data_IF_725861539431
#
_entry.id   IF_725861539431
#
_cell.length_a   1.000
_cell.length_b   1.000
_cell.length_c   1.000
_cell.angle_alpha   90.00
_cell.angle_beta   90.00
_cell.angle_gamma   90.00
#
_symmetry.space_group_name_H-M   'P 1'
#
loop_
_entity.id
_entity.type
_entity.pdbx_description
1 polymer ?
#
# COMPACT_ATOMS: atom_id res chain seq x y z
N UNK A 1 -37.13 50.57 0.31
CA UNK A 1 -36.86 49.89 1.21
C UNK A 1 -37.02 48.01 1.10
N UNK A 2 -38.20 47.34 0.63
CA UNK A 2 -38.16 46.16 0.31
C UNK A 2 -37.78 45.64 -0.86
N UNK A 3 -36.99 46.83 -2.11
CA UNK A 3 -36.31 46.48 -3.09
C UNK A 3 -34.79 46.00 -2.68
N UNK A 4 -34.07 46.77 -1.72
CA UNK A 4 -32.64 46.34 -1.14
C UNK A 4 -33.08 44.92 -0.06
N UNK A 5 -33.68 44.95 0.11
CA UNK A 5 -34.20 43.46 1.24
C UNK A 5 -34.25 42.22 0.83
N UNK A 6 -35.21 42.29 -0.38
CA UNK A 6 -34.67 41.34 -1.56
C UNK A 6 -33.60 41.09 -2.40
N UNK A 7 -33.09 41.89 -2.88
CA UNK A 7 -31.46 41.96 -3.35
C UNK A 7 -30.56 40.95 -2.55
N UNK A 8 -30.53 41.64 -0.84
CA UNK A 8 -29.71 41.27 -0.10
C UNK A 8 -29.90 40.09 0.42
N UNK A 9 -31.13 39.76 0.56
CA UNK A 9 -31.91 38.16 0.77
C UNK A 9 -31.37 37.10 -0.14
N UNK A 10 -31.34 37.32 -1.69
CA UNK A 10 -30.89 36.77 -2.65
C UNK A 10 -29.49 36.50 -2.46
N UNK A 11 -28.69 37.72 -2.40
CA UNK A 11 -26.88 37.35 -2.56
C UNK A 11 -27.02 36.94 -1.46
N UNK A 12 -27.16 36.74 -0.16
CA UNK A 12 -27.01 35.87 0.85
C UNK A 12 -27.38 34.34 0.61
N UNK A 13 -28.61 33.84 -0.05
CA UNK A 13 -28.31 32.84 -0.30
C UNK A 13 -27.69 32.08 -1.90
N UNK A 14 -27.41 33.19 -2.53
CA UNK A 14 -26.33 32.53 -3.91
C UNK A 14 -25.34 32.42 -2.98
N UNK A 15 -24.61 33.15 -2.26
CA UNK A 15 -22.85 33.20 -0.95
C UNK A 15 -23.38 32.16 -0.14
N UNK A 16 -24.55 31.58 0.56
CA UNK A 16 -24.90 29.86 1.26
C UNK A 16 -24.25 28.84 -0.02
N UNK A 17 -25.16 29.35 -0.88
CA UNK A 17 -25.36 27.70 -2.03
C UNK A 17 -23.51 27.80 -2.20
N UNK A 18 -22.96 28.90 -2.49
CA UNK A 18 -21.63 28.85 -3.28
C UNK A 18 -20.46 28.75 -2.24
N UNK A 19 -20.96 28.55 -0.91
CA UNK A 19 -19.82 28.18 0.32
C UNK A 19 -20.55 26.67 0.54
N UNK A 20 -21.69 26.13 0.23
CA UNK A 20 -21.91 24.68 0.34
C UNK A 20 -21.08 23.85 -1.40
N UNK A 21 -20.95 24.96 -1.89
CA UNK A 21 -20.00 24.11 -3.34
C UNK A 21 -18.45 24.04 -2.89
N UNK A 22 -17.72 24.77 -1.76
CA UNK A 22 -16.54 24.80 -2.04
C UNK A 22 -16.20 24.02 -0.08
N UNK A 23 -17.41 22.86 0.04
CA UNK A 23 -17.29 22.00 0.85
C UNK A 23 -17.12 20.70 0.61
N UNK A 24 -16.84 20.86 -0.41
CA UNK A 24 -16.00 19.30 -0.75
C UNK A 24 -14.55 19.40 -0.14
N UNK A 25 -14.59 18.92 0.86
CA UNK A 25 -13.47 18.89 1.47
C UNK A 25 -12.29 18.23 0.71
N UNK A 26 -11.37 18.83 0.34
CA UNK A 26 -9.85 18.21 -0.03
C UNK A 26 -9.60 16.75 0.33
N UNK A 27 -10.11 16.42 1.83
CA UNK A 27 -9.71 14.93 1.80
C UNK A 27 -11.20 13.90 1.50
N UNK A 28 -12.48 14.50 1.16
CA UNK A 28 -13.19 13.46 0.15
C UNK A 28 -12.74 13.20 -1.18
N UNK A 29 -12.32 14.72 -1.86
CA UNK A 29 -11.78 14.87 -2.98
C UNK A 29 -10.77 13.70 -3.18
N UNK A 30 -9.73 13.58 -2.11
CA UNK A 30 -8.69 12.53 -1.75
C UNK A 30 -9.11 10.81 -2.04
N UNK A 31 -9.86 10.95 -1.28
CA UNK A 31 -10.50 9.79 -0.77
C UNK A 31 -11.48 9.12 -2.23
N UNK A 32 -11.93 10.02 -2.50
CA UNK A 32 -12.49 9.26 -4.13
C UNK A 32 -11.46 9.11 -4.97
N UNK A 33 -10.11 10.26 -5.16
CA UNK A 33 -9.41 9.78 -5.90
C UNK A 33 -8.48 8.37 -6.15
N UNK A 34 -8.54 8.37 -4.73
CA UNK A 34 -7.48 7.09 -3.92
C UNK A 34 -8.56 5.98 -4.30
N UNK A 35 -9.98 5.85 -4.09
CA UNK A 35 -10.59 4.85 -4.56
C UNK A 35 -10.87 4.53 -6.14
N UNK A 36 -10.72 6.09 -6.98
CA UNK A 36 -10.67 5.56 -8.79
C UNK A 36 -9.47 5.00 -9.00
N UNK A 37 -7.92 5.56 -8.12
CA UNK A 37 -6.65 4.44 -8.67
C UNK A 37 -6.65 3.46 -8.07
N UNK A 38 -6.93 2.81 -7.48
CA UNK A 38 -7.60 1.16 -6.62
C UNK A 38 -7.99 0.39 -7.35
N UNK A 39 -8.56 1.10 -8.45
CA UNK A 39 -9.38 0.82 -9.62
C UNK A 39 -9.11 0.44 -10.64
N UNK A 40 -8.00 0.56 -11.19
CA UNK A 40 -7.08 0.82 -12.87
C UNK A 40 -5.64 0.44 -12.68
N UNK A 41 -4.69 0.48 -11.45
CA UNK A 41 -3.49 0.29 -11.43
C UNK A 41 -2.87 -0.77 -11.12
N UNK A 42 -3.41 -0.81 -9.73
CA UNK A 42 -2.70 -2.59 -8.66
C UNK A 42 -2.77 -3.75 -9.21
N UNK A 43 -1.14 -3.92 -8.79
CA UNK A 43 -1.11 -5.25 -8.95
C UNK A 43 -1.74 -6.20 -7.51
N UNK A 44 -2.60 -7.03 -7.81
CA UNK A 44 -3.61 -7.59 -6.79
C UNK A 44 -2.49 -8.31 -5.59
N UNK A 45 -2.84 -8.09 -4.59
CA UNK A 45 -2.20 -9.17 -3.50
C UNK A 45 -2.52 -10.48 -4.14
N UNK A 46 -1.04 -11.07 -3.36
CA UNK A 46 -1.83 -12.90 -3.57
C UNK A 46 -2.14 -13.10 -2.99
N UNK A 47 -3.72 -13.57 -3.11
CA UNK A 47 -4.81 -14.30 -2.30
C UNK A 47 -4.54 -15.26 -1.54
N UNK A 48 -5.13 -15.73 0.10
CA UNK A 48 -4.12 -16.30 1.19
C UNK A 48 -3.93 -17.74 0.70
N UNK A 49 -5.25 -18.36 0.17
CA UNK A 49 -5.04 -19.56 -0.75
C UNK A 49 -4.10 -20.28 -1.35
N UNK A 50 -3.57 -18.80 -2.10
CA UNK A 50 -2.11 -19.24 -3.19
C UNK A 50 -0.79 -19.03 -2.48
N UNK A 51 -0.72 -18.01 -1.55
CA UNK A 51 0.47 -18.20 -0.43
C UNK A 51 0.63 -19.56 0.32
N UNK A 52 2.02 -19.38 0.42
CA UNK A 52 3.13 -20.76 1.03
C UNK A 52 2.69 -20.44 2.21
N UNK A 53 2.94 -19.66 3.13
CA UNK A 53 2.90 -18.78 3.92
C UNK A 53 1.52 -18.29 4.67
N UNK A 54 1.42 -18.36 5.85
CA UNK A 54 0.82 -17.57 6.85
C UNK A 54 0.90 -15.39 6.46
N UNK A 55 -0.04 -15.03 6.11
CA UNK A 55 -0.47 -13.62 6.14
C UNK A 55 -1.25 -13.17 7.11
N UNK A 56 -0.65 -12.46 7.99
CA UNK A 56 -1.94 -11.23 8.56
C UNK A 56 -1.61 -9.63 8.85
N UNK A 57 -2.71 -9.30 7.67
CA UNK A 57 -2.77 -7.86 7.92
C UNK A 57 -2.60 -7.16 8.97
N UNK A 58 -2.23 -6.10 9.68
CA UNK A 58 -2.52 -5.35 10.30
C UNK A 58 -3.49 -4.14 10.16
N UNK A 59 -3.09 -3.18 10.70
CA UNK A 59 -3.90 -1.83 10.46
C UNK A 59 -4.66 -1.59 8.78
N UNK A 60 -3.54 -1.82 7.92
CA UNK A 60 -4.20 -1.72 7.06
C UNK A 60 -3.14 -2.93 5.63
N UNK A 61 -3.25 -3.00 4.41
CA UNK A 61 -2.84 -3.74 3.67
C UNK A 61 -1.56 -3.46 3.48
N UNK A 62 -0.83 -2.33 4.14
CA UNK A 62 0.91 -2.10 3.81
C UNK A 62 1.85 -2.81 4.90
N UNK A 63 0.78 -2.98 6.56
CA UNK A 63 1.49 -3.82 7.54
C UNK A 63 0.86 -5.42 7.83
N UNK A 64 1.74 -5.86 8.52
CA UNK A 64 1.42 -7.07 9.17
C UNK A 64 2.85 -8.22 9.09
N UNK A 65 2.57 -9.47 9.37
CA UNK A 65 3.24 -10.74 9.48
C UNK A 65 2.76 -11.61 8.06
N UNK A 66 4.43 -12.19 8.03
CA UNK A 66 3.88 -13.49 7.12
C UNK A 66 5.06 -14.47 7.43
N UNK A 67 4.72 -15.17 7.40
CA UNK A 67 5.57 -16.61 8.13
C UNK A 67 5.31 -17.23 7.33
N UNK A 68 6.41 -18.24 6.26
CA UNK A 68 6.50 -19.26 5.60
C UNK A 68 7.71 -20.22 5.61
N UNK A 69 7.02 -21.71 5.16
CA UNK A 69 8.07 -22.73 5.27
C UNK A 69 7.82 -23.32 3.83
N UNK A 70 9.17 -23.28 2.68
CA UNK A 70 9.23 -23.68 1.34
C UNK A 70 9.42 -24.96 1.27
N UNK A 71 9.37 -25.44 0.01
CA UNK A 71 10.40 -26.53 -0.55
C UNK A 71 10.20 -26.64 -2.16
N UNK A 72 11.17 -26.47 -2.59
CA UNK A 72 11.34 -26.10 -3.83
C UNK A 72 10.22 -25.02 -4.82
N UNK A 73 10.01 -23.96 -4.53
CA UNK A 73 9.14 -23.21 -4.86
C UNK A 73 9.92 -21.81 -5.75
N UNK A 74 9.31 -21.96 -6.75
CA UNK A 74 9.36 -21.11 -7.48
C UNK A 74 8.41 -20.46 -8.49
N UNK A 75 8.64 -18.78 -8.12
CA UNK A 75 7.14 -17.98 -8.23
C UNK A 75 7.27 -16.51 -7.84
N UNK A 76 6.21 -15.74 -7.46
CA UNK A 76 6.26 -14.59 -6.62
C UNK A 76 4.72 -14.91 -5.86
N UNK A 77 5.00 -13.83 -4.79
CA UNK A 77 4.25 -13.75 -3.70
C UNK A 77 4.33 -12.42 -3.09
N UNK A 78 2.77 -11.70 -3.45
CA UNK A 78 2.52 -10.18 -3.46
C UNK A 78 2.11 -10.15 -2.06
N UNK A 79 2.59 -9.51 -1.14
CA UNK A 79 2.48 -9.85 0.29
C UNK A 79 1.33 -8.77 0.88
N UNK A 80 2.15 -7.74 0.64
CA UNK A 80 1.97 -6.73 1.59
C UNK A 80 1.89 -5.49 0.15
N UNK A 81 0.82 -4.01 0.25
CA UNK A 81 0.84 -3.02 -0.68
C UNK A 81 -0.15 -2.44 -1.18
N UNK A 82 -0.65 -1.62 -1.94
CA UNK A 82 -1.41 -1.29 -2.87
C UNK A 82 -1.48 0.41 -3.25
N UNK A 83 -2.05 1.09 -3.94
CA UNK A 83 -2.09 2.31 -4.37
C UNK A 83 -3.15 2.94 -2.96
N UNK A 84 -2.09 4.21 -2.95
CA UNK A 84 -2.55 5.35 -2.58
C UNK A 84 -1.89 6.75 -2.54
N UNK A 85 -2.19 8.12 -3.00
CA UNK A 85 -1.75 9.03 -2.87
C UNK A 85 -1.72 9.59 -1.82
N UNK A 86 -2.38 9.12 -0.46
CA UNK A 86 -2.00 9.62 0.69
C UNK A 86 -2.49 8.22 1.37
N UNK A 87 -1.55 7.59 1.99
CA UNK A 87 -2.00 6.80 3.34
C UNK A 87 -2.53 7.16 4.70
N UNK A 88 -3.56 7.08 4.58
CA UNK A 88 -4.24 7.31 6.23
C UNK A 88 -3.01 6.86 7.78
N UNK A 89 -2.54 5.89 6.96
CA UNK A 89 -1.62 5.61 8.27
C UNK A 89 -0.37 6.12 8.06
N UNK A 90 0.74 6.70 8.89
CA UNK A 90 2.49 7.23 8.30
C UNK A 90 2.55 6.40 6.87
N UNK A 91 3.28 7.28 5.96
CA UNK A 91 4.53 6.37 4.96
C UNK A 91 5.32 6.26 5.70
N UNK A 92 5.85 5.97 6.89
CA UNK A 92 6.69 5.29 7.15
C UNK A 92 6.77 4.22 7.56
N UNK A 93 7.39 2.79 6.97
CA UNK A 93 6.95 1.39 7.60
C UNK A 93 8.55 0.93 8.29
N UNK A 94 8.75 0.29 8.93
CA UNK A 94 9.68 -0.64 9.29
C UNK A 94 9.47 -1.87 9.20
N UNK A 95 10.30 -2.81 8.12
CA UNK A 95 10.39 -3.42 7.75
C UNK A 95 11.82 -4.49 8.40
N UNK A 96 10.88 -5.03 9.46
CA UNK A 96 12.02 -6.86 9.70
C UNK A 96 11.71 -7.93 8.53
N UNK A 97 13.02 -8.71 8.16
CA UNK A 97 12.96 -9.46 7.55
C UNK A 97 13.78 -10.69 8.07
N UNK A 98 13.21 -11.78 7.81
CA UNK A 98 14.60 -13.07 8.11
C UNK A 98 14.11 -14.08 7.09
N UNK A 99 15.37 -14.72 5.94
CA UNK A 99 15.55 -15.82 5.23
C UNK A 99 16.42 -16.69 5.92
N UNK A 100 15.77 -17.87 5.81
CA UNK A 100 16.72 -19.45 6.30
C UNK A 100 16.28 -20.30 4.67
N UNK A 101 17.77 -19.58 4.18
CA UNK A 101 18.22 -20.37 2.72
C UNK A 101 19.03 -21.86 2.95
N UNK A 102 18.19 -23.24 2.56
CA UNK A 102 18.40 -24.32 2.30
C UNK A 102 18.96 -24.64 1.13
N UNK A 103 17.89 -24.12 0.11
CA UNK A 103 18.62 -24.30 -1.18
C UNK A 103 17.80 -23.20 -2.51
N UNK A 104 18.29 -22.62 -3.29
CA UNK A 104 17.69 -21.60 -4.29
C UNK A 104 17.85 -20.97 -4.08
N UNK A 105 17.00 -19.42 -4.24
CA UNK A 105 17.41 -18.25 -4.34
C UNK A 105 15.81 -17.74 -3.21
N UNK A 106 15.67 -16.53 -3.08
CA UNK A 106 14.97 -15.60 -2.57
C UNK A 106 15.13 -13.89 -2.50
N UNK A 107 14.60 -13.31 -2.89
CA UNK A 107 14.56 -11.73 -2.95
C UNK A 107 13.70 -11.29 -2.33
N UNK A 108 13.28 -10.37 -1.49
CA UNK A 108 12.24 -9.07 -0.95
C UNK A 108 12.26 -7.85 -1.81
N UNK A 109 11.19 -7.65 -2.49
CA UNK A 109 11.81 -6.96 -2.99
C UNK A 109 10.18 -5.58 -2.82
N UNK A 110 10.92 -4.16 -3.30
CA UNK A 110 9.55 -2.93 -3.01
C UNK A 110 9.67 -2.51 -4.78
N UNK A 111 8.35 -2.81 -5.43
CA UNK A 111 7.90 -2.27 -6.82
C UNK A 111 6.76 -0.85 -5.85
N UNK A 112 7.29 0.04 -6.86
CA UNK A 112 6.99 1.53 -6.69
C UNK A 112 6.51 1.83 -7.81
N UNK A 113 5.10 2.28 -8.17
CA UNK A 113 4.61 2.54 -9.45
C UNK A 113 5.20 1.99 -10.82
N UNK A 114 5.53 2.68 -11.77
CA UNK A 114 6.22 2.27 -12.83
C UNK A 114 7.66 1.86 -12.68
N UNK A 115 8.45 2.04 -11.59
CA UNK A 115 9.91 2.43 -11.38
C UNK A 115 10.14 1.12 -11.25
N UNK A 116 11.41 0.56 -11.94
CA UNK A 116 12.28 -0.59 -11.85
C UNK A 116 12.21 -1.16 -10.36
N UNK A 117 12.00 -2.73 -10.18
CA UNK A 117 12.12 -2.93 -9.03
C UNK A 117 12.92 -2.90 -7.89
N UNK A 118 12.61 -2.40 -7.10
CA UNK A 118 14.38 -2.46 -5.75
C UNK A 118 14.26 -3.53 -5.39
N UNK A 119 15.50 -4.72 -5.27
CA UNK A 119 15.84 -5.49 -4.26
C UNK A 119 16.23 -4.78 -3.03
N UNK A 120 15.51 -5.54 -1.44
CA UNK A 120 15.56 -4.40 -0.32
C UNK A 120 16.74 -5.64 0.27
N UNK A 121 16.67 -7.21 0.14
CA UNK A 121 17.46 -8.30 0.51
C UNK A 121 17.38 -9.39 -0.40
N UNK A 122 18.32 -9.98 -0.39
CA UNK A 122 18.41 -11.24 -1.25
C UNK A 122 19.24 -12.45 -0.86
N UNK A 123 19.53 -12.40 0.44
CA UNK A 123 20.75 -13.17 1.05
C UNK A 123 19.83 -14.02 2.41
N UNK A 124 20.94 -15.20 2.94
CA UNK A 124 20.60 -15.38 3.69
C UNK A 124 20.91 -14.48 5.53
N UNK A 125 19.86 -14.50 6.40
CA UNK A 125 20.19 -14.22 7.63
C UNK A 125 18.99 -12.71 7.70
N UNK A 126 18.48 -11.99 8.27
CA UNK A 126 18.16 -10.96 9.07
C UNK A 126 18.47 -9.47 8.43
N UNK A 127 17.40 -8.84 8.05
CA UNK A 127 17.56 -7.73 7.74
C UNK A 127 16.36 -6.72 8.32
N UNK A 128 16.87 -5.35 7.94
CA UNK A 128 15.85 -4.03 8.95
C UNK A 128 16.12 -2.86 8.14
N UNK A 129 15.09 -2.06 7.56
CA UNK A 129 15.33 -0.89 7.16
C UNK A 129 13.75 -0.19 7.37
N UNK A 130 14.19 1.42 7.28
CA UNK A 130 12.98 2.14 8.03
C UNK A 130 12.61 2.71 6.45
N UNK A 131 11.93 2.41 5.51
CA UNK A 131 11.48 2.99 4.55
C UNK A 131 10.41 3.62 4.89
N UNK A 132 10.34 5.20 3.63
CA UNK A 132 8.98 6.17 3.38
C UNK A 132 8.21 5.64 2.12
N UNK A 133 7.12 5.80 1.95
CA UNK A 133 6.48 5.38 0.53
C UNK A 133 5.92 6.23 0.11
N UNK A 134 6.47 6.44 -1.22
CA UNK A 134 5.84 7.62 -2.31
C UNK A 134 4.42 7.40 -2.46
N UNK A 135 3.67 8.99 -2.50
CA UNK A 135 2.82 8.76 -3.41
C UNK A 135 2.52 7.67 -4.53
N UNK A 136 1.98 6.88 -4.64
CA UNK A 136 2.27 5.40 -5.53
C UNK A 136 1.93 4.50 -5.01
N UNK A 137 1.68 3.51 -6.36
CA UNK A 137 1.54 2.37 -6.22
C UNK A 137 2.68 1.59 -5.22
N UNK A 138 2.86 1.01 -4.46
CA UNK A 138 3.56 0.09 -3.38
C UNK A 138 3.32 -1.55 -3.18
N UNK A 139 4.40 -2.00 -3.12
CA UNK A 139 4.35 -3.59 -2.69
C UNK A 139 5.19 -4.38 -2.39
N UNK A 140 5.34 -5.18 -1.43
CA UNK A 140 6.08 -5.80 -1.35
C UNK A 140 6.10 -7.15 -1.49
N UNK A 141 7.26 -8.03 -2.33
CA UNK A 141 7.27 -8.87 -3.10
C UNK A 141 8.42 -9.33 -2.56
N UNK A 142 8.32 -11.15 -2.89
CA UNK A 142 8.87 -11.99 -2.37
C UNK A 142 9.17 -12.56 -4.09
N UNK A 143 10.10 -12.86 -4.71
CA UNK A 143 10.64 -13.84 -5.78
C UNK A 143 11.45 -14.44 -5.40
N UNK A 144 10.92 -15.90 -5.55
CA UNK A 144 12.01 -17.05 -5.35
C UNK A 144 12.00 -17.66 -6.32
N UNK A 145 13.16 -18.78 -6.80
CA UNK A 145 13.76 -19.82 -7.52
C UNK A 145 14.23 -20.84 -7.39
N UNK A 146 13.68 -22.03 -7.54
CA UNK A 146 13.89 -23.23 -6.64
C UNK A 146 14.08 -23.50 -4.87
N UNK A 147 13.78 -22.49 -4.68
CA UNK A 147 13.85 -21.66 -2.82
C UNK A 147 13.21 -22.63 -2.02
N UNK A 148 13.78 -23.20 -0.88
CA UNK A 148 13.95 -24.06 0.07
C UNK A 148 14.16 -23.69 1.21
N UNK A 149 13.78 -23.70 2.33
CA UNK A 149 14.28 -22.15 3.31
C UNK A 149 12.88 -21.89 4.09
N UNK A 150 12.87 -20.73 5.27
CA UNK A 150 11.96 -20.18 6.17
C UNK A 150 12.11 -18.61 5.84
N UNK A 151 11.08 -18.11 5.55
CA UNK A 151 10.73 -17.07 5.65
C UNK A 151 9.78 -15.94 7.02
N UNK A 152 10.78 -14.90 7.28
CA UNK A 152 9.55 -14.34 8.65
C UNK A 152 9.93 -12.91 8.24
N UNK A 153 8.85 -12.35 7.94
CA UNK A 153 8.16 -10.76 7.69
C UNK A 153 7.63 -10.24 8.36
N UNK A 154 7.92 -9.19 9.07
CA UNK A 154 7.14 -7.98 9.58
C UNK A 154 7.15 -6.62 9.48
N UNK A 155 6.16 -6.07 9.38
CA UNK A 155 5.86 -4.53 8.42
C UNK A 155 5.54 -4.25 9.70
N UNK A 156 5.82 -3.00 9.97
CA UNK A 156 4.99 -1.99 11.13
C UNK A 156 4.63 -0.63 11.12
#
# INVERSE_FOLDING_TARGET
MLFNLVTQGLILTICCLLLCLSACTKDEMIEQYNNILQTIGDISLSKDKELQGNRNFGQDNYVGTYDAEYSHFSGQEILFGGTALERKNSNNLQIKYNSIIKDGSCKLILKTGAAKPKTLFDSNGSYFEMISLPSASNYIILEMNNFSGSISLIIK
#
